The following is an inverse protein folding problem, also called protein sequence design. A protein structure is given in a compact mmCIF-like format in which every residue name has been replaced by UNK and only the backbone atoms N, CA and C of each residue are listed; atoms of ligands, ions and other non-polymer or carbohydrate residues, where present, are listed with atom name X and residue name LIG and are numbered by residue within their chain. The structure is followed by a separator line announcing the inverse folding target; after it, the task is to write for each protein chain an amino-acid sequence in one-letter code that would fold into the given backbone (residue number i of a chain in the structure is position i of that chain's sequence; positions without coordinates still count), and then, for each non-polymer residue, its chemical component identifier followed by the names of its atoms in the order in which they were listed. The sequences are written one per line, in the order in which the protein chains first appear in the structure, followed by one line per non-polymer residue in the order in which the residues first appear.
data_IF_133552036877
#
_entry.id   IF_133552036877
#
_cell.length_a   1.000
_cell.length_b   1.000
_cell.length_c   1.000
_cell.angle_alpha   90.00
_cell.angle_beta   90.00
_cell.angle_gamma   90.00
#
_symmetry.space_group_name_H-M   'P 1'
#
loop_
_entity.id
_entity.type
_entity.pdbx_description
1 polymer ?
#
# COMPACT_ATOMS: atom_id res chain seq x y z
N UNK A 1 -20.51 -10.47 -8.16
CA UNK A 1 -20.05 -10.10 -7.61
C UNK A 1 -19.13 -11.06 -7.05
N UNK A 2 -17.46 -11.08 -7.18
CA UNK A 2 -16.61 -12.22 -6.38
C UNK A 2 -17.22 -12.15 -4.99
N UNK A 3 -17.06 -12.67 -4.14
CA UNK A 3 -17.11 -12.90 -2.51
C UNK A 3 -15.84 -12.45 -1.99
N UNK A 4 -14.48 -12.94 -2.98
CA UNK A 4 -12.78 -13.06 -2.36
C UNK A 4 -12.54 -11.32 -3.25
N UNK A 5 -12.15 -10.60 -2.29
CA UNK A 5 -11.08 -9.51 -3.07
C UNK A 5 -10.00 -9.50 -3.56
N UNK A 6 -9.00 -10.31 -3.18
CA UNK A 6 -8.03 -10.88 -3.85
C UNK A 6 -8.10 -12.79 -3.37
N UNK A 7 -7.70 -12.90 -5.04
CA UNK A 7 -7.40 -14.52 -5.06
C UNK A 7 -6.06 -14.48 -5.82
N UNK A 8 -5.03 -15.57 -5.26
CA UNK A 8 -4.21 -16.24 -5.90
C UNK A 8 -4.11 -17.79 -5.83
N UNK A 9 -3.98 -18.12 -6.92
CA UNK A 9 -3.39 -19.60 -7.44
C UNK A 9 -2.19 -20.01 -8.04
N UNK A 10 -1.73 -20.74 -7.48
CA UNK A 10 -0.63 -21.50 -7.82
C UNK A 10 1.14 -21.10 -8.05
N UNK A 11 0.73 -19.52 -6.92
CA UNK A 11 1.61 -18.55 -7.41
C UNK A 11 3.21 -18.85 -6.76
N UNK A 12 4.29 -18.44 -7.85
CA UNK A 12 5.49 -18.69 -7.61
C UNK A 12 6.20 -17.77 -7.66
N UNK A 13 7.51 -17.83 -7.57
CA UNK A 13 8.68 -16.56 -7.36
C UNK A 13 10.15 -17.11 -7.04
N UNK A 14 10.43 -17.33 -8.70
CA UNK A 14 12.28 -17.04 -8.34
C UNK A 14 12.65 -15.76 -9.13
N UNK A 15 13.82 -15.80 -8.38
CA UNK A 15 14.51 -14.22 -8.56
C UNK A 15 15.68 -14.96 -9.69
N UNK A 16 15.99 -14.14 -10.36
CA UNK A 16 17.54 -14.28 -11.07
C UNK A 16 18.69 -14.46 -10.40
N UNK A 17 18.82 -14.70 -9.37
CA UNK A 17 19.48 -15.33 -8.58
C UNK A 17 19.46 -16.65 -7.91
N UNK A 18 18.05 -17.46 -8.54
CA UNK A 18 18.21 -18.93 -8.45
C UNK A 18 17.44 -18.78 -7.00
N UNK A 19 17.10 -17.61 -6.59
CA UNK A 19 16.06 -17.51 -4.59
C UNK A 19 14.92 -17.59 -4.87
N UNK A 20 14.18 -18.72 -4.57
CA UNK A 20 13.14 -19.18 -4.76
C UNK A 20 12.33 -18.52 -3.30
N UNK A 21 11.39 -17.53 -3.37
CA UNK A 21 11.28 -16.72 -2.80
C UNK A 21 9.33 -17.51 -2.22
N UNK A 22 8.58 -17.55 -3.36
CA UNK A 22 7.42 -18.04 -2.79
C UNK A 22 7.57 -19.55 -3.78
N UNK A 23 6.51 -20.42 -2.85
CA UNK A 23 6.36 -21.60 -4.16
C UNK A 23 4.82 -21.90 -4.17
N UNK A 24 4.31 -21.93 -4.81
CA UNK A 24 2.42 -22.45 -5.18
C UNK A 24 1.80 -21.91 -4.11
N UNK A 25 2.05 -20.59 -3.71
CA UNK A 25 0.96 -20.12 -2.84
C UNK A 25 -0.74 -20.51 -3.39
N UNK A 26 -1.23 -20.23 -2.68
CA UNK A 26 -2.72 -20.43 -2.80
C UNK A 26 -3.34 -19.52 -1.69
N UNK A 27 -4.07 -18.86 -2.02
CA UNK A 27 -4.54 -17.70 -0.75
C UNK A 27 -6.06 -17.07 -1.54
N UNK A 28 -7.31 -16.68 -0.35
CA UNK A 28 -8.38 -16.05 -0.64
C UNK A 28 -8.44 -15.19 0.23
N UNK A 29 -8.54 -13.59 -0.15
CA UNK A 29 -8.65 -12.80 1.01
C UNK A 29 -10.18 -12.56 0.73
N UNK A 30 -10.85 -12.06 1.81
CA UNK A 30 -13.02 -12.19 1.44
C UNK A 30 -12.46 -10.65 1.63
N UNK A 31 -13.90 -9.91 0.91
CA UNK A 31 -13.84 -8.57 0.73
C UNK A 31 -14.65 -8.22 2.26
N UNK A 32 -13.81 -6.82 2.99
CA UNK A 32 -14.05 -6.50 3.90
C UNK A 32 -13.13 -7.10 5.22
N UNK A 33 -12.47 -8.10 4.72
CA UNK A 33 -11.41 -9.38 5.63
C UNK A 33 -9.66 -8.19 6.10
N UNK A 34 -9.88 -8.84 7.34
CA UNK A 34 -8.46 -8.11 8.08
C UNK A 34 -7.70 -9.44 8.00
N UNK A 35 -6.96 -9.54 6.95
CA UNK A 35 -5.81 -10.57 6.88
C UNK A 35 -4.18 -10.45 7.42
N UNK A 36 -3.92 -11.34 7.95
CA UNK A 36 -2.73 -10.63 8.79
C UNK A 36 -1.78 -11.89 8.10
N UNK A 37 -0.71 -11.18 8.33
CA UNK A 37 0.53 -12.41 7.32
C UNK A 37 1.84 -12.50 8.34
N UNK A 38 1.89 -13.68 8.91
CA UNK A 38 2.83 -13.45 10.38
C UNK A 38 4.05 -14.52 9.33
N UNK A 39 5.45 -14.35 9.92
CA UNK A 39 6.27 -15.17 9.54
C UNK A 39 7.45 -14.69 9.78
N UNK A 40 8.95 -15.66 9.83
CA UNK A 40 10.19 -15.10 10.03
C UNK A 40 10.20 -14.08 8.96
N UNK A 41 11.63 -13.38 9.02
CA UNK A 41 12.69 -12.51 7.88
C UNK A 41 12.54 -13.81 6.90
N UNK A 42 12.49 -13.22 5.68
CA UNK A 42 12.89 -14.26 4.64
C UNK A 42 11.71 -14.52 4.05
N UNK A 43 10.55 -15.17 5.01
CA UNK A 43 9.37 -15.87 4.26
C UNK A 43 8.79 -15.51 3.43
N UNK A 44 9.18 -14.60 2.01
CA UNK A 44 8.20 -13.96 1.25
C UNK A 44 7.22 -13.37 1.35
N UNK A 45 6.81 -12.56 2.26
CA UNK A 45 6.12 -11.45 2.97
C UNK A 45 6.23 -10.71 2.24
N UNK A 46 7.24 -9.90 1.85
CA UNK A 46 7.07 -8.62 1.40
C UNK A 46 7.17 -8.70 -0.41
N UNK A 47 7.53 -10.04 -1.03
CA UNK A 47 7.48 -11.09 -2.29
C UNK A 47 5.74 -10.64 -2.65
N UNK A 48 5.38 -11.56 -1.33
CA UNK A 48 4.18 -11.94 -1.85
C UNK A 48 2.99 -10.39 -2.05
N UNK A 49 3.21 -9.36 -1.00
CA UNK A 49 3.01 -8.22 -1.25
C UNK A 49 3.45 -7.39 -2.51
N UNK A 50 4.50 -7.36 -2.33
CA UNK A 50 5.09 -6.57 -3.57
C UNK A 50 4.21 -7.26 -5.05
N UNK A 51 4.02 -8.40 -5.22
CA UNK A 51 3.18 -9.00 -6.83
C UNK A 51 2.17 -8.59 -6.76
N UNK A 52 1.15 -8.43 -5.26
CA UNK A 52 -0.07 -8.07 -5.20
C UNK A 52 -0.55 -6.49 -6.03
N UNK A 53 0.57 -6.05 -5.42
CA UNK A 53 0.42 -4.51 -5.74
C UNK A 53 1.34 -3.93 -7.08
N UNK A 54 1.90 -5.68 -8.18
CA UNK A 54 1.71 -4.95 -9.21
C UNK A 54 3.42 -4.52 -9.45
N UNK A 55 4.17 -4.61 -7.96
CA UNK A 55 5.59 -3.91 -8.42
C UNK A 55 6.50 -5.39 -8.33
N UNK A 56 6.53 -6.52 -8.33
CA UNK A 56 7.17 -7.73 -8.76
C UNK A 56 6.45 -8.60 -9.62
N UNK A 57 6.97 -8.76 -10.84
CA UNK A 57 5.75 -9.99 -11.79
C UNK A 57 6.26 -11.12 -10.96
N UNK A 58 5.44 -11.88 -11.18
CA UNK A 58 5.79 -13.34 -10.61
C UNK A 58 6.35 -14.31 -11.70
N UNK A 59 6.89 -15.20 -11.30
CA UNK A 59 7.17 -15.91 -12.20
C UNK A 59 6.70 -17.26 -12.61
N UNK A 60 5.29 -17.85 -12.44
CA UNK A 60 4.20 -18.27 -12.49
C UNK A 60 3.07 -17.87 -11.19
N UNK A 61 2.04 -18.70 -11.95
CA UNK A 61 0.42 -18.30 -10.96
C UNK A 61 -0.28 -17.55 -11.40
N UNK A 62 -1.18 -17.16 -11.13
CA UNK A 62 -2.46 -16.26 -11.17
C UNK A 62 -2.65 -15.14 -9.90
N UNK A 63 -2.55 -13.67 -10.14
CA UNK A 63 -3.30 -13.47 -8.96
C UNK A 63 -4.26 -12.41 -9.61
N UNK A 64 -5.55 -12.29 -8.81
CA UNK A 64 -6.57 -11.13 -9.56
C UNK A 64 -7.04 -9.99 -7.67
N UNK A 65 -7.35 -9.22 -8.17
CA UNK A 65 -8.03 -7.99 -6.90
C UNK A 65 -9.37 -7.65 -7.65
N UNK A 66 -10.22 -8.00 -6.71
CA UNK A 66 -11.82 -7.78 -7.84
C UNK A 66 -12.30 -8.67 -9.02
N UNK A 67 -11.78 -9.69 -9.32
CA UNK A 67 -11.74 -10.19 -10.77
C UNK A 67 -10.58 -9.87 -11.72
N UNK A 68 -10.20 -8.94 -11.42
CA UNK A 68 -9.34 -8.33 -12.40
C UNK A 68 -7.51 -8.72 -12.00
N UNK A 69 -7.24 -9.10 -13.47
CA UNK A 69 -5.64 -10.01 -13.22
C UNK A 69 -4.80 -8.74 -13.36
N UNK A 70 -3.57 -8.68 -12.08
CA UNK A 70 -2.60 -8.05 -11.88
C UNK A 70 -1.58 -7.43 -13.05
N UNK A 71 -1.92 -8.45 -13.76
CA UNK A 71 -0.86 -7.90 -14.90
C UNK A 71 -1.47 -7.61 -16.21
N UNK A 72 -2.71 -8.19 -16.67
CA UNK A 72 -3.45 -7.77 -18.32
C UNK A 72 -4.31 -6.27 -18.18
N UNK A 73 -4.94 -6.97 -16.66
CA UNK A 73 -5.35 -5.17 -15.57
C UNK A 73 -4.75 -4.50 -14.67
N UNK A 74 -4.19 -4.01 -15.13
CA UNK A 74 -2.45 -3.49 -14.27
C UNK A 74 -3.32 -2.03 -13.26
N UNK A 75 -3.88 -1.61 -14.45
CA UNK A 75 -4.69 0.07 -13.99
C UNK A 75 -5.10 -0.46 -13.28
N UNK A 76 -6.54 -0.94 -13.88
CA UNK A 76 -7.60 -1.38 -12.68
C UNK A 76 -7.40 -1.90 -11.66
N UNK A 77 -6.49 -2.88 -11.59
CA UNK A 77 -6.11 -3.40 -9.92
C UNK A 77 -5.00 -2.46 -9.20
N UNK A 78 -4.09 -1.71 -9.98
CA UNK A 78 -3.40 -0.42 -8.89
C UNK A 78 -4.23 0.71 -8.44
N UNK A 79 -5.75 0.78 -9.28
CA UNK A 79 -6.41 1.81 -8.65
C UNK A 79 -7.34 1.90 -7.60
N UNK A 80 -7.20 0.07 -7.35
CA UNK A 80 -7.79 -0.23 -6.00
C UNK A 80 -7.30 -1.10 -5.03
N UNK A 81 -5.85 -0.47 -5.22
CA UNK A 81 -4.40 -1.23 -3.96
C UNK A 81 -4.08 0.00 -3.78
N UNK A 82 -4.31 0.42 -2.59
CA UNK A 82 -3.58 1.40 -1.58
C UNK A 82 -2.16 0.65 -0.60
N UNK A 83 -1.18 1.10 -1.03
CA UNK A 83 -0.02 0.44 0.00
C UNK A 83 1.06 1.43 0.87
N UNK A 84 0.71 0.88 1.87
CA UNK A 84 1.88 1.71 2.76
C UNK A 84 3.14 0.78 3.22
N UNK A 85 3.99 1.69 2.67
CA UNK A 85 5.10 0.94 2.96
C UNK A 85 5.85 1.02 4.25
N UNK A 86 6.81 -0.01 4.39
CA UNK A 86 7.21 -0.28 5.66
C UNK A 86 8.48 1.24 6.33
N UNK A 87 8.95 1.04 5.26
CA UNK A 87 9.86 2.42 5.24
C UNK A 87 9.18 3.94 4.89
N UNK A 88 9.61 4.82 5.62
CA UNK A 88 9.01 6.33 5.84
C UNK A 88 9.45 7.01 4.68
N UNK A 89 8.69 7.11 3.34
CA UNK A 89 9.40 7.72 2.07
C UNK A 89 8.73 9.06 2.22
N UNK A 90 8.55 9.38 3.09
CA UNK A 90 8.05 11.00 3.40
C UNK A 90 9.73 11.70 3.36
N UNK A 91 9.12 13.36 2.77
CA UNK A 91 10.01 14.55 2.63
C UNK A 91 10.01 14.94 4.07
N UNK A 92 11.60 14.80 4.93
CA UNK A 92 11.91 14.91 6.08
C UNK A 92 11.92 16.38 6.34
N UNK A 93 11.77 16.95 5.59
CA UNK A 93 12.45 18.78 5.43
C UNK A 93 11.32 19.36 5.19
N UNK A 94 9.85 18.78 4.73
CA UNK A 94 8.95 19.82 4.62
C UNK A 94 7.61 19.31 5.43
N UNK A 95 6.69 20.71 5.87
CA UNK A 95 5.94 20.61 6.56
C UNK A 95 4.74 19.21 6.91
N UNK A 96 4.35 18.70 7.61
CA UNK A 96 3.32 17.86 7.68
C UNK A 96 2.46 18.12 6.59
N UNK A 97 1.67 19.38 6.36
CA UNK A 97 0.76 19.61 5.60
C UNK A 97 1.39 19.63 4.06
N UNK A 98 2.48 20.26 3.90
CA UNK A 98 2.80 19.93 2.47
C UNK A 98 3.22 18.52 2.53
N UNK A 99 3.67 17.83 2.76
CA UNK A 99 3.50 16.13 2.80
C UNK A 99 2.22 15.64 2.63
N UNK A 100 1.33 15.92 3.11
CA UNK A 100 0.01 15.21 3.18
C UNK A 100 -0.59 15.94 1.31
N UNK A 101 -0.48 16.99 1.45
CA UNK A 101 -0.48 17.84 0.08
C UNK A 101 0.07 17.51 -1.30
N UNK A 102 1.44 17.13 -1.20
CA UNK A 102 1.96 16.43 -1.59
C UNK A 102 1.85 15.19 -2.24
N UNK A 103 1.34 14.23 -1.36
CA UNK A 103 1.04 12.80 -1.34
C UNK A 103 -0.52 12.43 -2.09
N UNK A 104 -1.51 13.72 -2.07
CA UNK A 104 -2.08 13.47 -2.14
C UNK A 104 -2.23 14.13 -3.89
N UNK A 105 -1.50 14.89 -4.71
CA UNK A 105 -1.12 15.57 -5.53
C UNK A 105 -0.22 13.81 -6.53
N UNK A 106 0.57 13.00 -6.00
CA UNK A 106 1.11 11.92 -6.68
C UNK A 106 -0.14 10.69 -7.00
N UNK A 107 -1.16 10.78 -6.55
CA UNK A 107 -2.50 10.07 -6.96
C UNK A 107 -3.56 10.89 -7.47
N UNK A 108 -2.97 11.62 -8.33
CA UNK A 108 -3.45 12.92 -9.37
C UNK A 108 -5.01 13.61 -8.81
N UNK A 109 -5.37 13.72 -7.64
CA UNK A 109 -6.33 14.18 -6.53
C UNK A 109 -5.93 15.56 -7.02
N UNK A 110 -7.00 16.64 -6.84
CA UNK A 110 -6.80 17.81 -6.73
C UNK A 110 -6.17 18.27 -5.17
N UNK A 111 -6.06 19.60 -5.20
CA UNK A 111 -5.64 20.34 -3.72
C UNK A 111 -7.12 20.27 -2.90
N UNK A 112 -6.69 19.85 -1.72
CA UNK A 112 -8.15 20.15 -1.17
C UNK A 112 -7.33 20.32 0.57
N UNK A 113 -7.74 21.72 0.96
CA UNK A 113 -7.06 21.89 2.05
C UNK A 113 -8.00 21.75 3.26
N UNK A 114 -9.56 21.75 2.97
CA UNK A 114 -10.64 20.99 3.95
C UNK A 114 -10.59 19.52 4.16
N UNK A 115 -10.28 18.78 3.01
CA UNK A 115 -9.97 16.98 3.44
C UNK A 115 -8.59 17.18 3.98
N UNK A 116 -7.46 17.30 3.74
CA UNK A 116 -6.36 17.74 4.36
C UNK A 116 -7.31 18.18 5.51
N UNK A 117 -7.08 18.73 6.38
CA UNK A 117 -7.68 19.64 7.98
C UNK A 117 -8.49 18.23 8.51
N UNK A 118 -9.51 18.02 7.51
CA UNK A 118 -10.59 16.91 8.65
C UNK A 118 -9.35 15.35 8.52
N UNK A 119 -8.83 15.42 7.82
CA UNK A 119 -7.75 14.11 7.92
C UNK A 119 -7.05 14.24 9.09
N UNK A 120 -5.71 15.44 9.32
CA UNK A 120 -5.04 15.58 10.13
C UNK A 120 -5.30 16.12 11.48
N UNK A 121 -6.98 16.64 11.43
CA UNK A 121 -7.84 16.37 12.63
C UNK A 121 -8.18 14.56 13.68
N UNK A 122 -8.65 14.11 12.42
CA UNK A 122 -8.73 12.88 12.42
C UNK A 122 -7.54 11.99 13.37
N UNK A 123 -6.23 11.80 13.00
CA UNK A 123 -5.05 11.62 13.89
C UNK A 123 -4.78 12.61 14.31
N UNK A 124 -5.13 13.53 14.98
CA UNK A 124 -4.86 13.92 16.38
C UNK A 124 -3.45 15.09 15.43
N UNK A 125 -3.04 15.23 14.60
CA UNK A 125 -1.90 16.10 13.93
C UNK A 125 -2.20 17.30 13.20
N UNK A 126 -3.14 17.73 13.80
CA UNK A 126 -3.70 19.27 12.85
C UNK A 126 -3.05 20.31 13.69
N UNK A 127 -2.17 20.43 15.01
CA UNK A 127 -2.15 21.32 15.26
C UNK A 127 -0.37 21.63 15.43
N UNK A 128 -0.22 20.06 14.75
CA UNK A 128 1.48 19.83 14.05
C UNK A 128 1.68 20.06 12.35
N UNK A 129 0.49 20.88 11.95
CA UNK A 129 0.47 20.80 10.36
C UNK A 129 1.94 21.61 10.06
N UNK A 130 2.04 22.35 10.44
CA UNK A 130 3.16 23.51 10.34
C UNK A 130 4.35 23.00 10.61
N UNK A 131 4.86 21.85 11.58
CA UNK A 131 5.81 21.05 11.85
C UNK A 131 6.38 20.90 10.27
N UNK A 132 8.05 20.84 10.51
CA UNK A 132 9.05 19.96 9.95
C UNK A 132 8.43 18.56 10.43
N UNK A 133 8.80 17.71 9.54
CA UNK A 133 8.05 16.19 9.43
C UNK A 133 9.57 15.80 10.57
N UNK A 134 10.35 16.06 10.28
CA UNK A 134 12.08 15.60 11.13
C UNK A 134 11.78 15.71 12.69
N UNK A 135 10.86 16.85 12.96
CA UNK A 135 10.19 16.99 14.70
C UNK A 135 9.52 16.13 14.90
N UNK A 136 8.51 15.44 13.94
CA UNK A 136 7.51 14.25 14.46
C UNK A 136 8.19 13.57 15.25
N UNK A 137 7.33 12.25 16.27
CA UNK A 137 8.01 11.30 17.06
C UNK A 137 7.63 9.74 15.99
N UNK A 138 8.21 9.03 15.45
CA UNK A 138 8.03 7.58 14.80
C UNK A 138 6.99 7.45 14.33
N UNK A 139 5.81 7.29 16.01
CA UNK A 139 4.22 6.76 15.87
C UNK A 139 3.73 8.15 15.14
N UNK A 140 3.86 9.20 14.98
CA UNK A 140 3.33 10.21 14.38
C UNK A 140 3.77 10.47 12.83
N UNK A 141 5.03 9.93 12.60
CA UNK A 141 5.32 9.65 10.87
C UNK A 141 4.37 8.82 10.66
N UNK A 142 4.19 7.72 11.33
CA UNK A 142 3.85 6.26 10.66
C UNK A 142 2.27 6.53 10.67
N UNK A 143 1.62 7.15 11.30
CA UNK A 143 0.06 7.90 11.36
C UNK A 143 -0.25 8.61 9.78
N UNK A 144 0.85 9.81 9.46
CA UNK A 144 0.95 10.46 8.12
C UNK A 144 1.10 9.19 7.13
N UNK A 145 1.56 8.17 7.20
CA UNK A 145 1.58 7.17 6.03
C UNK A 145 -0.12 7.03 5.80
N UNK A 146 -0.92 7.07 6.86
CA UNK A 146 -2.09 6.71 6.44
C UNK A 146 -3.14 7.52 6.02
N UNK A 147 -2.64 8.89 5.58
CA UNK A 147 -3.40 9.86 4.92
C UNK A 147 -3.03 10.05 4.05
N UNK A 148 -2.23 9.27 3.14
CA UNK A 148 -2.18 8.69 1.52
C UNK A 148 -3.60 8.58 0.83
N UNK A 149 -4.28 9.13 -0.18
CA UNK A 149 -5.34 8.73 -0.76
C UNK A 149 -5.39 7.26 -0.90
N UNK A 150 -6.93 6.80 -0.07
CA UNK A 150 -7.07 5.41 -0.68
C UNK A 150 -7.87 5.48 -2.03
N UNK A 151 -7.32 4.39 -2.33
CA UNK A 151 -8.55 4.37 -3.76
C UNK A 151 -9.83 4.58 -3.40
N UNK A 152 -10.59 4.48 -2.66
CA UNK A 152 -11.82 4.65 -1.79
C UNK A 152 -12.29 6.01 -1.53
N UNK A 153 -11.13 6.73 -1.61
CA UNK A 153 -11.15 8.36 -1.28
C UNK A 153 -11.58 8.97 -3.02
#
# INVERSE_FOLDING_TARGET
MSENQIVINDLSKVYDNGFNALKNINLNIKKGEIFAMLGPNGAGKTTLISIICGIVKPSSGKVTVEDFDIIEDYRETRSRIGLVPQELTLEQFETVFNNVSYSRGLYGKKPDPTHIEKVLKQLSLWDKKDLILRKLSGGMKSCLLYTSPSPRD
#
